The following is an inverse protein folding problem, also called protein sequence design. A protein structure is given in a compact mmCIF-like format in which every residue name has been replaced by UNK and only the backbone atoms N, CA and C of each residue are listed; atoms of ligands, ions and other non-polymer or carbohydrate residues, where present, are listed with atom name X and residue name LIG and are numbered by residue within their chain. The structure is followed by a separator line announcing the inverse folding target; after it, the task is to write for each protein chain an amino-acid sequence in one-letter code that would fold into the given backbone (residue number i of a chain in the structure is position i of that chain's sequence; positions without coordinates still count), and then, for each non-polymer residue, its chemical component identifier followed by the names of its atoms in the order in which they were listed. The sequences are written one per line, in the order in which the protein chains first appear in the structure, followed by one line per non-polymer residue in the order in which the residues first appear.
data_IF_495113856124
#
_entry.id   IF_495113856124
#
_cell.length_a   1.000
_cell.length_b   1.000
_cell.length_c   1.000
_cell.angle_alpha   90.00
_cell.angle_beta   90.00
_cell.angle_gamma   90.00
#
_symmetry.space_group_name_H-M   'P 1'
#
loop_
_entity.id
_entity.type
_entity.pdbx_description
1 polymer ?
#
# COMPACT_ATOMS: atom_id res chain seq x y z
N UNK A 1 -1.93 14.12 -13.08
CA UNK A 1 -2.09 15.22 -12.19
C UNK A 1 -0.81 15.58 -11.56
N UNK A 2 -0.99 16.77 -11.75
CA UNK A 2 0.11 17.79 -10.70
C UNK A 2 -0.07 17.85 -9.36
N UNK A 3 0.90 17.07 -8.42
CA UNK A 3 0.78 17.31 -7.41
C UNK A 3 1.34 18.67 -6.54
N UNK A 4 0.58 18.69 -5.64
CA UNK A 4 0.41 20.35 -4.92
C UNK A 4 2.24 20.37 -4.66
N UNK A 5 2.73 21.06 -4.24
CA UNK A 5 4.08 21.57 -3.82
C UNK A 5 4.51 20.39 -2.35
N UNK A 6 3.39 21.39 -1.65
CA UNK A 6 3.51 20.83 -0.11
C UNK A 6 3.06 19.08 0.07
N UNK A 7 2.99 18.63 -0.74
CA UNK A 7 2.82 17.00 -1.39
C UNK A 7 4.27 16.18 -1.67
N UNK A 8 4.63 17.02 -2.43
CA UNK A 8 6.10 16.59 -3.02
C UNK A 8 7.74 16.78 -1.93
N UNK A 9 7.29 18.29 -1.33
CA UNK A 9 8.30 18.25 -0.37
C UNK A 9 8.10 17.45 0.95
N UNK A 10 6.70 16.77 1.47
CA UNK A 10 6.72 15.80 2.07
C UNK A 10 6.91 14.17 2.00
N UNK A 11 6.81 14.00 0.54
CA UNK A 11 7.22 12.84 -0.15
C UNK A 11 8.86 12.50 -0.25
N UNK A 12 8.98 13.51 -0.46
CA UNK A 12 10.92 13.89 -0.61
C UNK A 12 11.65 13.06 0.48
N UNK A 13 11.94 12.78 1.56
CA UNK A 13 12.72 11.60 2.67
C UNK A 13 12.27 10.29 1.52
N UNK A 14 11.17 9.82 1.46
CA UNK A 14 10.66 8.83 1.00
C UNK A 14 11.52 8.71 -0.44
N UNK A 15 11.60 9.63 -1.59
CA UNK A 15 12.32 10.05 -2.91
C UNK A 15 13.67 9.97 -2.57
N UNK A 16 14.33 10.30 -1.53
CA UNK A 16 15.87 10.10 -1.36
C UNK A 16 16.34 9.13 -0.84
N UNK A 17 15.11 8.21 -0.07
CA UNK A 17 15.51 6.85 0.50
C UNK A 17 15.51 6.02 -1.21
N UNK A 18 14.83 6.02 -1.97
CA UNK A 18 14.56 5.17 -2.95
C UNK A 18 16.07 5.11 -3.76
N UNK A 19 16.36 6.73 -4.12
CA UNK A 19 17.57 6.84 -5.03
C UNK A 19 18.51 6.52 -4.31
N UNK A 20 18.48 6.52 -3.07
CA UNK A 20 20.00 6.00 -2.31
C UNK A 20 19.61 4.79 -1.89
N UNK A 21 18.78 4.02 -2.38
CA UNK A 21 18.15 2.12 -2.02
C UNK A 21 18.78 1.61 -3.39
N UNK A 22 18.50 2.59 -4.80
CA UNK A 22 19.73 2.21 -5.77
C UNK A 22 20.48 2.25 -6.09
N UNK A 23 21.04 3.33 -5.67
CA UNK A 23 22.61 3.18 -5.37
C UNK A 23 23.58 2.43 -4.82
N UNK A 24 22.92 2.09 -3.88
CA UNK A 24 23.36 0.88 -2.91
C UNK A 24 23.73 0.06 -2.96
N UNK A 25 22.32 -0.03 -4.26
CA UNK A 25 21.78 -1.61 -4.93
C UNK A 25 22.22 -1.86 -6.58
N UNK A 26 23.18 -0.55 -7.00
CA UNK A 26 23.48 -0.63 -8.34
C UNK A 26 24.43 -1.90 -8.77
N UNK A 27 24.19 -2.29 -10.23
CA UNK A 27 24.99 -4.11 -10.31
C UNK A 27 24.74 -4.87 -9.82
N UNK A 28 23.69 -5.20 -8.48
CA UNK A 28 22.97 -5.88 -7.98
C UNK A 28 21.88 -6.28 -8.91
N UNK A 29 21.68 -7.72 -9.08
CA UNK A 29 20.86 -8.41 -10.39
C UNK A 29 18.66 -8.75 -9.23
N UNK A 30 19.07 -8.09 -8.07
CA UNK A 30 17.96 -8.36 -7.15
C UNK A 30 16.81 -7.59 -7.40
N UNK A 31 15.61 -8.23 -7.65
CA UNK A 31 14.40 -6.78 -7.39
C UNK A 31 14.53 -6.23 -6.30
N UNK A 32 13.91 -4.56 -6.65
CA UNK A 32 13.96 -3.60 -5.18
C UNK A 32 12.69 -3.45 -4.96
N UNK A 33 12.19 -3.87 -3.73
CA UNK A 33 10.75 -4.07 -3.33
C UNK A 33 10.37 -2.59 -2.17
N UNK A 34 9.78 -2.06 -2.56
CA UNK A 34 9.04 -0.87 -1.54
C UNK A 34 7.48 -0.97 -1.25
N UNK A 35 7.42 -1.12 0.37
CA UNK A 35 5.98 -0.97 0.68
C UNK A 35 5.86 -0.03 1.45
N UNK A 36 4.46 0.34 1.15
CA UNK A 36 4.35 1.99 1.12
C UNK A 36 2.85 1.50 2.20
N UNK A 37 2.67 1.75 3.44
CA UNK A 37 1.63 0.75 4.65
C UNK A 37 1.14 2.19 5.52
N UNK A 38 0.13 1.90 6.26
CA UNK A 38 -0.23 3.13 7.21
C UNK A 38 -1.59 3.48 7.37
N UNK A 39 -2.18 4.57 8.06
CA UNK A 39 -3.38 4.76 8.30
C UNK A 39 -4.30 4.99 6.72
N UNK A 40 -5.48 4.25 6.95
CA UNK A 40 -6.82 4.65 5.72
C UNK A 40 -6.94 6.15 5.47
N UNK A 41 -6.98 7.13 4.76
CA UNK A 41 -7.09 8.62 4.12
C UNK A 41 -5.77 9.57 4.45
N UNK A 42 -4.38 8.69 4.85
CA UNK A 42 -3.16 9.40 5.10
C UNK A 42 -2.29 9.29 3.48
N UNK A 43 -2.73 9.00 2.58
CA UNK A 43 -2.19 9.56 0.90
C UNK A 43 -1.41 8.31 0.68
N UNK A 44 -1.56 6.89 0.63
CA UNK A 44 -0.51 5.82 0.22
C UNK A 44 -0.72 6.06 -1.40
N UNK A 45 -1.91 5.95 -1.70
CA UNK A 45 -2.48 5.88 -3.37
C UNK A 45 -1.31 6.99 -3.85
N UNK A 46 -1.81 8.30 -3.19
CA UNK A 46 -0.63 9.47 -3.77
C UNK A 46 0.56 9.45 -3.59
N UNK A 47 0.92 8.93 -2.74
CA UNK A 47 2.61 8.71 -2.83
C UNK A 47 2.83 7.58 -3.93
N UNK A 48 2.35 6.29 -4.06
CA UNK A 48 2.97 5.23 -4.84
C UNK A 48 2.28 6.29 -6.69
N UNK A 49 1.43 7.08 -6.67
CA UNK A 49 0.97 7.74 -8.00
C UNK A 49 2.34 8.60 -8.57
N UNK A 50 3.06 8.97 -7.15
CA UNK A 50 4.38 10.32 -7.54
C UNK A 50 5.53 8.95 -8.01
N UNK A 51 5.78 8.20 -7.23
CA UNK A 51 6.53 7.66 -7.30
C UNK A 51 6.78 7.15 -8.60
N UNK A 52 5.66 6.65 -9.43
CA UNK A 52 5.99 6.07 -10.90
C UNK A 52 6.22 7.08 -11.66
N UNK A 53 5.66 8.35 -11.11
CA UNK A 53 6.33 9.51 -12.20
C UNK A 53 7.21 9.91 -12.07
N UNK A 54 8.32 9.28 -10.65
CA UNK A 54 9.88 10.11 -10.78
C UNK A 54 10.76 8.87 -10.82
N UNK A 55 10.05 7.84 -10.77
CA UNK A 55 11.21 6.80 -11.05
C UNK A 55 10.13 5.08 -12.41
N UNK A 56 11.35 4.45 -12.78
CA UNK A 56 10.88 3.84 -13.46
C UNK A 56 10.70 2.59 -12.58
N UNK A 57 9.52 2.25 -12.11
CA UNK A 57 9.10 1.20 -11.43
C UNK A 57 7.64 0.76 -11.71
N UNK A 58 7.26 -0.29 -11.52
CA UNK A 58 5.93 -0.83 -11.21
C UNK A 58 4.76 -0.55 -9.86
N UNK A 59 3.99 -0.48 -9.87
CA UNK A 59 3.25 -0.09 -8.97
C UNK A 59 1.86 -0.94 -8.68
N UNK A 60 1.68 -1.76 -7.50
CA UNK A 60 1.04 -2.94 -7.39
C UNK A 60 0.35 -2.39 -5.92
N UNK A 61 -1.38 -2.25 -6.22
CA UNK A 61 -2.10 -2.15 -4.80
C UNK A 61 -2.69 -3.47 -4.16
N UNK A 62 -2.31 -3.39 -3.10
CA UNK A 62 -3.23 -4.05 -1.99
C UNK A 62 -4.68 -4.12 -2.28
N UNK A 63 -5.42 -3.07 -2.24
CA UNK A 63 -6.55 -2.67 -2.35
C UNK A 63 -7.03 -3.47 -3.28
N UNK A 64 -6.80 -4.13 -4.28
CA UNK A 64 -6.93 -4.85 -5.51
C UNK A 64 -6.87 -6.06 -5.00
N UNK A 65 -6.11 -6.64 -4.02
CA UNK A 65 -6.30 -8.09 -3.47
C UNK A 65 -7.02 -8.38 -2.39
N UNK A 66 -8.38 -7.85 -2.09
CA UNK A 66 -9.49 -8.62 -1.11
C UNK A 66 -10.03 -9.61 -1.56
N UNK A 67 -10.10 -10.54 -0.24
CA UNK A 67 -10.93 -11.68 -0.55
C UNK A 67 -11.92 -11.96 -1.24
N UNK A 68 -12.09 -12.84 -2.31
CA UNK A 68 -13.32 -13.14 -2.99
C UNK A 68 -14.23 -13.81 -2.07
N UNK A 69 -15.94 -14.26 -2.64
CA UNK A 69 -16.64 -14.69 -1.37
C UNK A 69 -16.03 -15.97 -0.68
N UNK A 70 -16.08 -17.04 -1.37
CA UNK A 70 -15.80 -18.36 -1.29
C UNK A 70 -14.93 -18.22 0.12
N UNK A 71 -13.76 -17.14 -0.15
CA UNK A 71 -12.72 -17.00 1.00
C UNK A 71 -13.09 -16.57 2.29
N UNK A 72 -14.21 -16.07 1.88
CA UNK A 72 -15.19 -14.92 3.54
C UNK A 72 -15.45 -15.67 4.33
N UNK A 73 -14.42 -16.61 4.74
CA UNK A 73 -15.23 -17.55 6.06
C UNK A 73 -14.72 -16.47 7.53
N UNK A 74 -15.98 -16.76 8.48
CA UNK A 74 -16.27 -16.51 9.58
C UNK A 74 -14.83 -16.32 10.59
N UNK A 75 -13.68 -17.84 10.48
CA UNK A 75 -13.05 -17.44 10.79
C UNK A 75 -11.65 -16.70 10.02
N UNK A 76 -11.36 -16.71 8.95
CA UNK A 76 -11.17 -16.07 8.06
C UNK A 76 -10.59 -14.29 8.55
N UNK A 77 -11.95 -13.60 8.25
CA UNK A 77 -12.40 -12.51 8.59
C UNK A 77 -12.45 -12.38 10.42
N UNK A 78 -12.02 -13.40 10.94
CA UNK A 78 -11.58 -12.65 12.53
C UNK A 78 -9.96 -12.64 12.59
N UNK A 79 -9.14 -12.99 11.62
CA UNK A 79 -7.99 -12.96 11.54
C UNK A 79 -7.47 -11.37 11.42
N UNK A 80 -6.05 -11.14 12.01
CA UNK A 80 -5.45 -9.85 11.88
C UNK A 80 -5.35 -9.30 10.10
N UNK A 81 -5.87 -8.73 9.61
CA UNK A 81 -5.33 -8.61 8.21
C UNK A 81 -5.69 -9.64 7.31
N UNK A 82 -7.06 -10.50 7.73
CA UNK A 82 -7.50 -11.79 6.92
C UNK A 82 -8.70 -11.18 6.38
N UNK A 83 -8.72 -9.98 5.32
CA UNK A 83 -9.65 -9.52 4.82
C UNK A 83 -9.30 -9.19 3.39
N UNK A 84 -7.51 -9.58 3.40
CA UNK A 84 -6.97 -9.68 2.15
C UNK A 84 -6.53 -10.91 1.55
N UNK A 85 -6.42 -10.94 0.29
CA UNK A 85 -6.22 -12.31 -0.05
C UNK A 85 -4.63 -12.53 -0.33
N UNK A 86 -3.92 -12.20 1.06
CA UNK A 86 -2.54 -12.08 0.70
C UNK A 86 -1.93 -13.38 0.26
N UNK A 87 -1.96 -14.64 0.01
CA UNK A 87 -2.44 -15.71 -0.58
C UNK A 87 -1.80 -15.53 -2.36
N UNK A 88 -2.72 -15.04 -3.30
CA UNK A 88 -2.98 -15.18 -4.12
C UNK A 88 -1.99 -13.80 -4.92
N UNK A 89 -1.80 -12.73 -3.86
CA UNK A 89 -1.14 -11.53 -4.04
C UNK A 89 0.53 -11.96 -3.96
N UNK A 90 0.90 -12.81 -3.06
CA UNK A 90 2.49 -13.55 -3.14
C UNK A 90 2.62 -14.36 -4.35
N UNK A 91 1.09 -15.57 -4.62
CA UNK A 91 1.71 -16.24 -5.51
C UNK A 91 1.84 -15.43 -7.26
N UNK A 92 1.19 -14.41 -7.32
CA UNK A 92 0.64 -13.59 -8.70
C UNK A 92 1.21 -12.35 -8.75
N UNK A 93 1.91 -11.79 -7.85
CA UNK A 93 2.55 -10.50 -7.39
C UNK A 93 3.87 -10.76 -7.23
N UNK A 94 4.67 -10.96 -5.82
CA UNK A 94 5.76 -11.37 -5.03
C UNK A 94 6.41 -12.62 -6.15
N UNK A 95 6.14 -13.44 -6.05
CA UNK A 95 7.44 -14.51 -6.92
C UNK A 95 7.10 -14.06 -8.61
N UNK A 96 6.58 -13.41 -9.11
CA UNK A 96 6.80 -13.03 -10.61
C UNK A 96 7.79 -12.09 -10.03
N UNK A 97 7.66 -11.10 -9.83
CA UNK A 97 9.06 -10.39 -9.20
C UNK A 97 10.67 -10.82 -9.12
N UNK A 98 10.30 -11.51 -8.06
CA UNK A 98 11.68 -12.58 -7.35
C UNK A 98 12.19 -13.23 -8.66
N UNK A 99 11.22 -13.88 -9.25
CA UNK A 99 11.47 -14.45 -10.88
C UNK A 99 11.98 -13.88 -12.06
N UNK A 100 11.88 -12.47 -11.79
CA UNK A 100 11.95 -11.46 -12.87
C UNK A 100 11.06 -11.84 -13.70
N UNK A 101 9.54 -11.90 -13.60
CA UNK A 101 8.79 -12.18 -14.73
C UNK A 101 7.72 -11.44 -14.95
N UNK A 102 7.34 -11.47 -15.62
CA UNK A 102 5.99 -10.80 -16.36
C UNK A 102 4.85 -10.76 -15.24
N UNK A 103 4.35 -10.22 -14.15
CA UNK A 103 3.20 -10.35 -13.68
C UNK A 103 1.91 -10.32 -14.18
N UNK A 104 1.06 -11.31 -14.20
CA UNK A 104 -0.17 -11.21 -14.70
C UNK A 104 -1.63 -10.80 -13.34
N UNK A 105 -1.19 -9.31 -13.79
CA UNK A 105 -1.99 -8.34 -12.53
C UNK A 105 -3.54 -8.38 -12.97
N UNK A 106 -4.60 -8.64 -11.57
CA UNK A 106 -5.83 -9.01 -12.22
C UNK A 106 -6.37 -8.58 -10.66
N UNK A 107 -6.84 -7.49 -10.69
CA UNK A 107 -7.47 -6.71 -9.52
C UNK A 107 -9.06 -7.12 -9.29
N UNK A 108 -9.37 -7.52 -8.30
CA UNK A 108 -10.67 -7.70 -7.39
C UNK A 108 -11.22 -6.16 -6.86
N UNK A 109 -12.44 -6.61 -7.52
CA UNK A 109 -13.31 -5.19 -7.63
C UNK A 109 -14.78 -5.83 -6.61
N UNK A 110 -14.42 -4.90 -5.44
CA UNK A 110 -15.07 -5.02 -4.42
C UNK A 110 -16.75 -4.17 -5.03
N UNK A 111 -17.33 -3.28 -5.93
CA UNK A 111 -18.30 -3.52 -6.16
C UNK A 111 -18.65 -4.12 -7.16
N UNK A 112 -18.14 -4.63 -8.01
CA UNK A 112 -18.93 -6.27 -8.66
C UNK A 112 -19.04 -7.53 -7.89
N UNK A 113 -17.79 -7.58 -7.11
CA UNK A 113 -17.66 -9.23 -6.26
C UNK A 113 -16.83 -9.76 -6.85
N UNK A 114 -15.92 -9.93 -7.57
CA UNK A 114 -15.46 -10.38 -9.08
C UNK A 114 -13.79 -9.45 -9.42
N UNK A 115 -13.11 -10.77 -9.35
CA UNK A 115 -11.75 -10.45 -10.30
C UNK A 115 -12.38 -9.61 -11.80
N UNK A 116 -11.80 -8.17 -11.80
CA UNK A 116 -11.64 -7.96 -13.14
C UNK A 116 -10.48 -8.98 -14.09
N UNK A 117 -10.90 -7.83 -15.31
CA UNK A 117 -9.90 -8.61 -16.59
C UNK A 117 -8.28 -8.07 -16.10
N UNK A 118 -7.71 -9.15 -16.26
CA UNK A 118 -6.03 -9.15 -15.91
C UNK A 118 -5.60 -8.54 -17.25
N UNK A 119 -4.34 -7.89 -16.54
CA UNK A 119 -3.23 -7.64 -18.22
C UNK A 119 -1.91 -7.91 -17.49
N UNK A 120 -0.91 -7.88 -18.58
CA UNK A 120 0.35 -8.51 -17.92
C UNK A 120 1.35 -6.85 -17.43
N UNK A 121 2.29 -6.96 -16.48
CA UNK A 121 2.84 -6.19 -15.98
C UNK A 121 4.36 -6.59 -15.92
N UNK A 122 5.08 -5.66 -17.02
CA UNK A 122 6.70 -6.16 -17.26
C UNK A 122 7.70 -5.95 -16.34
N UNK A 123 8.16 -6.87 -15.94
CA UNK A 123 9.12 -6.55 -14.95
C UNK A 123 9.90 -5.46 -15.34
N UNK A 124 9.93 -4.90 -13.67
CA UNK A 124 10.97 -3.56 -13.69
C UNK A 124 11.80 -4.15 -12.33
N UNK A 125 13.02 -3.51 -12.42
CA UNK A 125 14.15 -3.46 -10.80
C UNK A 125 13.36 -3.15 -9.66
N UNK A 126 12.24 -1.86 -10.05
CA UNK A 126 12.06 -1.04 -8.79
C UNK A 126 10.37 -1.59 -8.81
N UNK A 127 10.15 -1.80 -7.73
CA UNK A 127 8.77 -2.30 -7.44
C UNK A 127 8.03 -1.35 -6.22
N UNK A 128 7.10 -0.92 -6.39
CA UNK A 128 6.48 -0.50 -5.64
C UNK A 128 4.84 -1.43 -4.50
N UNK A 129 4.81 -1.65 -3.50
CA UNK A 129 3.72 -2.30 -2.99
C UNK A 129 2.92 -1.22 -2.18
N UNK A 130 1.93 -0.77 -2.21
CA UNK A 130 1.41 0.20 -1.39
C UNK A 130 -0.21 -0.12 -1.10
N UNK A 131 -0.75 0.01 -0.02
CA UNK A 131 -2.28 0.26 0.58
C UNK A 131 -2.17 -0.58 2.37
N UNK A 132 -2.90 -1.12 2.58
CA UNK A 132 -3.19 -1.35 4.27
C UNK A 132 -3.13 -2.65 3.74
N UNK A 133 -2.65 -3.25 5.29
CA UNK A 133 -1.44 -4.77 4.94
C UNK A 133 -0.76 -5.31 3.89
N UNK A 134 0.43 -4.08 3.47
CA UNK A 134 1.26 -4.32 1.98
C UNK A 134 2.31 -4.85 2.65
N UNK A 135 2.43 -4.57 4.64
CA UNK A 135 3.55 -4.93 5.21
C UNK A 135 2.81 -6.10 5.93
N UNK A 136 1.98 -7.23 5.42
CA UNK A 136 1.60 -8.53 6.10
C UNK A 136 2.72 -9.14 6.42
N UNK A 137 2.73 -10.09 7.66
CA UNK A 137 3.95 -10.57 8.84
C UNK A 137 3.97 -12.59 7.07
N UNK A 138 2.97 -12.33 6.26
CA UNK A 138 2.63 -13.63 5.79
C UNK A 138 3.58 -13.31 4.60
N UNK A 139 4.41 -12.29 4.16
CA UNK A 139 5.15 -11.99 3.34
C UNK A 139 6.52 -12.18 3.49
N UNK A 140 6.98 -12.31 5.17
CA UNK A 140 8.42 -12.16 5.86
C UNK A 140 9.06 -11.19 5.30
N UNK A 141 8.53 -10.29 4.90
CA UNK A 141 9.27 -9.18 5.28
C UNK A 141 10.39 -8.78 3.93
N UNK A 142 9.88 -8.86 2.59
CA UNK A 142 10.72 -9.15 1.56
C UNK A 142 11.29 -7.53 1.00
N UNK A 143 10.85 -6.91 1.67
CA UNK A 143 11.11 -4.91 1.48
C UNK A 143 12.42 -4.81 1.70
N UNK A 144 13.21 -3.72 0.87
CA UNK A 144 14.63 -3.57 1.11
C UNK A 144 13.84 -2.18 1.77
N UNK A 145 12.79 -1.36 1.38
CA UNK A 145 12.25 -0.09 1.81
C UNK A 145 11.04 -0.08 2.66
N UNK A 146 10.56 0.36 3.84
CA UNK A 146 9.49 0.53 4.49
C UNK A 146 8.79 1.47 4.52
N UNK A 147 7.82 2.32 3.93
CA UNK A 147 7.10 3.11 4.46
C UNK A 147 5.85 3.32 5.23
N UNK A 148 5.60 3.91 6.42
CA UNK A 148 4.46 4.36 6.79
C UNK A 148 3.99 5.59 6.93
N UNK A 149 2.77 5.96 6.19
CA UNK A 149 2.02 7.04 6.13
C UNK A 149 1.36 7.07 7.67
N UNK A 150 1.48 7.97 7.86
CA UNK A 150 0.55 8.41 9.19
C UNK A 150 -0.46 9.41 9.21
N UNK A 151 -1.28 9.64 9.73
CA UNK A 151 -2.24 11.05 9.80
C UNK A 151 -2.94 10.77 11.12
N UNK A 152 -3.27 12.19 11.26
CA UNK A 152 -4.26 12.36 13.13
C UNK A 152 -5.43 12.13 12.96
N UNK A 153 -6.52 11.28 13.93
CA UNK A 153 -7.67 10.91 13.66
C UNK A 153 -8.62 11.58 12.77
N UNK A 154 -8.79 13.01 13.26
CA UNK A 154 -9.56 14.36 12.71
C UNK A 154 -8.82 14.31 11.36
N UNK A 155 -8.03 14.77 10.99
CA UNK A 155 -7.61 14.73 9.49
C UNK A 155 -7.96 13.34 8.31
N UNK A 156 -7.78 11.88 9.36
CA UNK A 156 -8.16 11.27 8.75
C UNK A 156 -9.49 10.54 8.00
N UNK A 157 -10.85 11.43 9.12
CA UNK A 157 -12.09 11.20 8.84
C UNK A 157 -12.48 12.10 8.40
N UNK A 158 -11.49 13.43 8.36
CA UNK A 158 -11.96 14.60 7.72
C UNK A 158 -11.79 13.86 5.54
N UNK A 159 -10.67 13.83 5.29
CA UNK A 159 -9.93 13.03 4.23
C UNK A 159 -11.22 11.70 3.57
N UNK A 160 -11.94 10.50 4.79
CA UNK A 160 -12.61 9.48 4.12
C UNK A 160 -13.75 9.92 3.89
N UNK A 161 -14.21 11.24 4.77
CA UNK A 161 -15.43 12.07 4.24
C UNK A 161 -15.29 12.36 2.71
N UNK A 162 -14.50 13.33 2.81
CA UNK A 162 -14.24 14.00 1.25
C UNK A 162 -14.20 13.29 -0.10
N UNK A 163 -13.73 12.22 0.38
CA UNK A 163 -13.24 10.95 -0.62
C UNK A 163 -14.39 10.30 -0.74
N UNK A 164 -15.35 9.54 0.42
CA UNK A 164 -16.05 8.50 0.59
C UNK A 164 -17.91 8.99 1.20
N UNK A 165 -18.03 10.13 0.67
CA UNK A 165 -19.10 10.57 1.98
C UNK A 165 -19.62 10.14 3.23
N UNK A 166 -20.16 10.89 3.82
CA UNK A 166 -20.32 10.44 5.27
C UNK A 166 -20.65 8.95 5.99
N UNK A 167 -21.92 8.55 5.39
CA UNK A 167 -22.06 7.22 5.50
C UNK A 167 -21.20 6.21 5.78
N UNK A 168 -20.20 6.15 4.13
CA UNK A 168 -19.07 5.12 4.12
C UNK A 168 -18.05 5.54 5.58
N UNK A 169 -18.10 6.94 5.74
CA UNK A 169 -17.11 7.58 6.91
C UNK A 169 -17.23 6.68 7.98
N UNK A 170 -18.66 6.20 8.69
CA UNK A 170 -19.11 5.97 9.96
C UNK A 170 -18.51 3.96 9.54
N UNK A 171 -18.42 3.68 8.17
CA UNK A 171 -17.93 2.07 8.39
C UNK A 171 -16.73 2.27 8.33
N UNK A 172 -15.93 3.29 8.09
CA UNK A 172 -14.65 2.93 8.37
C UNK A 172 -14.22 3.15 9.54
N UNK A 173 -14.60 4.56 10.42
CA UNK A 173 -14.87 4.62 11.77
C UNK A 173 -15.06 3.27 12.57
N UNK A 174 -16.40 2.44 12.50
CA UNK A 174 -16.17 1.65 13.41
C UNK A 174 -15.89 -0.12 12.60
N UNK A 175 -15.36 0.12 11.64
CA UNK A 175 -14.81 -1.32 11.13
C UNK A 175 -14.02 -1.11 10.31
N UNK A 176 -13.29 -0.37 9.79
CA UNK A 176 -11.81 -0.60 9.27
C UNK A 176 -10.51 0.21 9.82
N UNK A 177 -10.67 1.68 10.71
CA UNK A 177 -9.60 1.71 11.16
C UNK A 177 -9.35 0.83 12.65
N UNK A 178 -10.60 0.40 13.46
CA UNK A 178 -9.76 -0.23 14.07
C UNK A 178 -9.27 -1.34 13.87
N UNK A 179 -9.24 -2.51 12.33
CA UNK A 179 -8.97 -3.59 12.37
C UNK A 179 -7.52 -2.98 12.01
N UNK A 180 -7.08 -1.72 10.77
CA UNK A 180 -6.12 -1.30 10.74
C UNK A 180 -4.83 -1.32 12.35
N UNK A 181 -6.05 -0.63 13.28
CA UNK A 181 -4.69 -0.37 14.72
C UNK A 181 -4.42 -1.72 14.65
N UNK A 182 -5.42 -2.41 15.08
CA UNK A 182 -5.40 -3.68 15.65
C UNK A 182 -3.74 -4.92 14.73
N UNK A 183 -4.13 -4.45 13.63
CA UNK A 183 -2.60 -5.02 12.80
C UNK A 183 -1.22 -4.11 12.91
N UNK A 184 -1.86 -2.93 13.13
CA UNK A 184 -0.21 -2.06 13.04
C UNK A 184 0.94 -2.15 14.63
N UNK A 185 -0.49 -2.32 15.46
CA UNK A 185 -0.21 -2.63 16.95
C UNK A 185 -0.01 -4.23 16.93
N UNK A 186 -0.47 -4.70 16.12
CA UNK A 186 -0.04 -6.76 16.64
C UNK A 186 1.16 -6.79 15.78
N UNK A 187 1.51 -6.56 14.72
CA UNK A 187 2.54 -6.75 13.70
C UNK A 187 3.68 -5.65 14.13
N UNK A 188 3.67 -5.05 14.81
CA UNK A 188 4.72 -3.81 14.81
C UNK A 188 5.11 -3.04 13.47
N UNK A 189 4.56 -3.22 12.66
CA UNK A 189 4.12 -2.60 11.30
C UNK A 189 5.04 -0.80 10.97
N UNK A 190 5.03 -0.52 12.02
CA UNK A 190 6.02 1.27 12.35
C UNK A 190 7.13 0.64 12.32
N UNK A 191 7.58 0.08 12.74
CA UNK A 191 9.09 -0.60 13.28
C UNK A 191 9.77 -0.74 12.17
N UNK A 192 10.82 -0.11 12.40
CA UNK A 192 11.79 0.33 11.43
C UNK A 192 11.16 0.96 9.73
N UNK A 193 10.30 1.67 9.84
CA UNK A 193 9.62 2.19 8.36
C UNK A 193 9.80 3.70 8.32
N UNK A 194 9.89 3.96 7.26
CA UNK A 194 10.28 5.56 6.91
C UNK A 194 8.68 6.20 7.37
N UNK A 195 8.52 7.04 8.84
CA UNK A 195 7.24 7.38 8.86
C UNK A 195 6.92 9.29 7.99
N UNK A 196 5.75 8.70 7.43
CA UNK A 196 5.60 10.51 6.65
C UNK A 196 4.01 10.85 7.39
N UNK A 197 4.50 12.04 7.92
CA UNK A 197 3.29 12.58 8.66
C UNK A 197 2.10 12.97 7.46
N UNK A 198 0.88 13.07 7.92
CA UNK A 198 0.14 13.79 7.19
C UNK A 198 -0.20 15.00 7.72
N UNK A 199 0.67 16.53 7.19
CA UNK A 199 0.67 17.47 7.71
C UNK A 199 -0.51 18.71 6.81
N UNK A 200 -1.55 18.82 6.64
CA UNK A 200 -1.52 19.60 5.93
C UNK A 200 -1.58 21.17 7.18
N UNK A 201 -0.64 22.05 6.48
CA UNK A 201 -0.54 23.08 6.93
C UNK A 201 -1.53 23.98 6.00
N UNK A 202 -2.78 24.04 6.78
CA UNK A 202 -3.58 24.99 6.30
C UNK A 202 -2.66 26.37 6.04
N UNK A 203 -2.20 26.69 4.22
CA UNK A 203 -1.38 27.99 3.88
C UNK A 203 -2.86 28.77 4.86
N UNK A 204 -3.03 29.64 5.76
CA UNK A 204 -3.88 30.63 6.07
C UNK A 204 -3.54 31.98 4.94
#
# INVERSE_FOLDING_TARGET
MELKACCKERFEPVVQAIRKLQKEKEGLDEPLIVAIDGRCGSGKTTLGEYLEQVFDCNLFRMDDFFLRMEQRTPQRLKETGGNVDYERFDETVLRPIFQKQTVFYQPFSCQKWNLLEGYPVHYKKLNIIEGSYSMHPYFKNPYQLRVFLNISPKDQMENIKKRNGPEKAKQFQNMWIPKEEAYFKKFHVMDGAIQVMWNLKTEE
#
